data_IF_016176732968
#
_entry.id   IF_016176732968
#
_cell.length_a   1.000
_cell.length_b   1.000
_cell.length_c   1.000
_cell.angle_alpha   90.00
_cell.angle_beta   90.00
_cell.angle_gamma   90.00
#
_symmetry.space_group_name_H-M   'P 1'
#
loop_
_entity.id
_entity.type
_entity.pdbx_description
1 polymer ?
#
# COMPACT_ATOMS: atom_id res chain seq x y z
N UNK A 1 -3.99 -6.75 -29.31
CA UNK A 1 -2.63 -5.83 -29.34
C UNK A 1 -3.19 -4.93 -28.48
N UNK A 2 -3.02 -5.65 -26.91
CA UNK A 2 -3.32 -5.14 -25.97
C UNK A 2 -2.44 -3.79 -25.35
N UNK A 3 -2.71 -2.60 -25.92
CA UNK A 3 -1.52 -1.34 -25.11
C UNK A 3 -2.54 -1.57 -23.79
N UNK A 4 -1.13 -1.79 -22.97
CA UNK A 4 -1.62 -1.92 -21.59
C UNK A 4 -0.70 -0.58 -21.63
N UNK A 5 -1.51 0.62 -20.87
CA UNK A 5 -1.29 1.68 -20.87
C UNK A 5 -1.05 1.61 -18.80
N UNK A 6 0.17 1.74 -19.01
CA UNK A 6 0.35 1.87 -17.29
C UNK A 6 0.40 3.25 -17.08
N UNK A 7 -0.66 3.90 -17.22
CA UNK A 7 -1.02 5.28 -16.10
C UNK A 7 -0.50 5.13 -15.01
N UNK A 8 1.46 5.63 -14.78
CA UNK A 8 1.42 6.14 -13.65
C UNK A 8 1.05 6.91 -12.64
N UNK A 9 0.45 7.26 -12.08
CA UNK A 9 -0.04 8.49 -11.77
C UNK A 9 0.53 9.17 -10.13
N UNK A 10 1.63 10.10 -10.21
CA UNK A 10 2.64 10.64 -9.32
C UNK A 10 1.18 11.90 -8.86
N UNK A 11 0.26 11.18 -7.83
CA UNK A 11 -0.45 12.08 -7.06
C UNK A 11 0.08 12.77 -5.84
N UNK A 12 0.01 14.38 -6.17
CA UNK A 12 0.59 15.50 -5.29
C UNK A 12 -0.82 15.36 -4.98
N UNK A 13 -1.21 15.88 -3.77
CA UNK A 13 -2.22 15.90 -2.68
C UNK A 13 -3.95 16.67 -3.29
N UNK A 14 -3.27 16.97 -4.72
CA UNK A 14 -4.30 18.05 -5.04
C UNK A 14 -5.63 17.22 -6.11
N UNK A 15 -6.24 16.01 -5.46
CA UNK A 15 -7.00 15.19 -6.30
C UNK A 15 -8.88 15.07 -5.55
N UNK A 16 -8.64 16.71 -5.06
CA UNK A 16 -10.29 16.73 -4.73
C UNK A 16 -11.29 16.66 -5.97
N UNK A 17 -11.89 15.45 -5.79
CA UNK A 17 -13.00 15.63 -6.86
C UNK A 17 -12.84 14.42 -7.88
N UNK A 18 -12.01 13.37 -8.24
CA UNK A 18 -12.15 12.58 -9.10
C UNK A 18 -12.84 11.49 -8.74
N UNK A 19 -14.14 11.16 -9.00
CA UNK A 19 -14.89 9.65 -9.11
C UNK A 19 -13.77 8.45 -9.53
N UNK A 20 -13.09 7.94 -9.20
CA UNK A 20 -12.63 6.34 -9.37
C UNK A 20 -13.83 6.01 -10.58
N UNK A 21 -13.36 5.30 -11.74
CA UNK A 21 -14.41 5.33 -12.44
C UNK A 21 -15.24 3.83 -12.64
N UNK A 22 -14.46 2.36 -11.61
CA UNK A 22 -15.39 1.48 -11.18
C UNK A 22 -14.99 0.86 -10.12
N UNK A 23 -16.71 0.90 -9.46
CA UNK A 23 -16.89 0.15 -7.82
C UNK A 23 -16.15 -1.16 -8.18
N UNK A 24 -15.09 -1.71 -6.93
CA UNK A 24 -14.29 -2.99 -7.57
C UNK A 24 -12.93 -3.41 -7.99
N UNK A 25 -12.78 -1.77 -8.44
CA UNK A 25 -11.09 -1.49 -8.62
C UNK A 25 -10.42 -1.68 -7.54
N UNK A 26 -9.38 -2.58 -8.54
CA UNK A 26 -8.34 -2.92 -7.32
C UNK A 26 -6.64 -1.99 -7.84
N UNK A 27 -6.20 -1.86 -7.03
CA UNK A 27 -5.10 -0.86 -7.40
C UNK A 27 -3.84 -1.10 -6.40
N UNK A 28 -3.01 -1.34 -7.18
CA UNK A 28 -1.29 -1.12 -6.61
C UNK A 28 -1.05 0.46 -6.42
N UNK A 29 -0.32 0.43 -4.90
CA UNK A 29 -0.21 1.67 -4.52
C UNK A 29 1.09 1.48 -3.47
N UNK A 30 1.77 2.33 -3.39
CA UNK A 30 3.29 2.63 -3.12
C UNK A 30 3.40 3.62 -2.39
N UNK A 31 3.95 3.48 -1.37
CA UNK A 31 4.02 4.61 -0.69
C UNK A 31 5.46 4.57 0.38
N UNK A 32 5.90 5.77 0.54
CA UNK A 32 7.55 6.00 0.87
C UNK A 32 7.46 6.72 2.16
N UNK A 33 8.37 6.29 2.62
CA UNK A 33 8.84 7.20 4.01
C UNK A 33 9.19 8.43 3.49
N UNK A 34 9.23 9.25 4.53
CA UNK A 34 9.75 10.82 4.41
C UNK A 34 11.66 10.59 4.55
N UNK A 35 11.78 11.26 3.33
CA UNK A 35 13.17 10.90 3.18
C UNK A 35 14.04 9.91 3.08
N UNK A 36 13.24 8.97 2.56
CA UNK A 36 13.66 7.37 2.32
C UNK A 36 13.91 6.90 3.61
N UNK A 37 13.37 7.43 4.78
CA UNK A 37 14.52 6.95 6.25
C UNK A 37 14.01 5.46 6.00
N UNK A 38 14.77 4.65 6.82
CA UNK A 38 14.19 3.28 6.76
C UNK A 38 13.92 3.09 8.18
N UNK A 39 12.63 3.25 8.54
CA UNK A 39 11.89 3.01 9.63
C UNK A 39 11.99 1.33 9.82
N UNK A 40 11.33 1.12 8.77
CA UNK A 40 11.24 -0.24 9.03
C UNK A 40 11.81 -1.45 9.13
N UNK A 41 13.25 -1.23 9.41
CA UNK A 41 14.66 -1.98 9.24
C UNK A 41 14.70 -2.53 10.56
N UNK A 42 13.92 -1.49 11.71
CA UNK A 42 13.56 -2.18 12.89
C UNK A 42 12.09 -3.14 13.36
N UNK A 43 12.61 -4.64 13.47
CA UNK A 43 11.39 -5.31 13.80
C UNK A 43 10.21 -5.12 14.35
N UNK A 44 10.36 -4.68 15.86
CA UNK A 44 9.26 -4.03 16.52
C UNK A 44 9.10 -2.70 15.33
N UNK A 45 9.44 -1.75 14.53
CA UNK A 45 8.21 -0.53 14.27
C UNK A 45 8.01 -1.35 12.72
N UNK A 46 8.24 -2.27 12.45
CA UNK A 46 7.84 -3.16 10.89
C UNK A 46 6.28 -4.11 11.81
N UNK A 47 6.55 -4.65 12.79
CA UNK A 47 5.70 -5.57 13.30
C UNK A 47 4.05 -4.34 13.54
N UNK A 48 4.70 -2.82 14.42
CA UNK A 48 3.56 -1.92 14.50
C UNK A 48 2.75 -1.53 12.93
N UNK A 49 3.78 -1.39 12.31
CA UNK A 49 2.91 -0.94 10.84
C UNK A 49 2.07 -1.95 10.53
N UNK A 50 2.22 -3.46 9.97
CA UNK A 50 1.44 -3.98 9.90
C UNK A 50 0.41 -4.20 10.73
N UNK A 51 0.48 -4.43 11.95
CA UNK A 51 -0.85 -4.04 13.06
C UNK A 51 -1.85 -2.65 12.19
N UNK A 52 -1.32 -1.69 12.41
CA UNK A 52 -1.86 -0.58 11.79
C UNK A 52 -2.52 -0.41 10.35
N UNK A 53 -2.30 -1.28 9.12
CA UNK A 53 -2.45 -1.68 8.04
C UNK A 53 -3.86 -2.12 7.81
N UNK A 54 -3.59 -3.51 9.26
CA UNK A 54 -4.95 -4.11 9.90
C UNK A 54 -6.02 -3.40 10.26
N UNK A 55 -5.62 -2.35 11.70
CA UNK A 55 -6.62 -1.49 11.77
C UNK A 55 -7.37 -0.67 10.82
N UNK A 56 -6.12 0.13 10.24
CA UNK A 56 -6.72 1.05 8.73
C UNK A 56 -7.79 -0.11 8.03
N UNK A 57 -8.04 -0.78 7.75
CA UNK A 57 -8.62 -1.89 6.46
C UNK A 57 -9.77 -2.26 7.21
N UNK A 58 -9.48 -2.61 8.71
CA UNK A 58 -11.04 -3.29 9.39
C UNK A 58 -11.83 -2.59 9.34
N UNK A 59 -11.52 -0.95 9.72
CA UNK A 59 -12.07 -0.46 9.82
C UNK A 59 -12.96 0.50 8.78
N UNK A 60 -12.40 0.18 7.69
CA UNK A 60 -12.58 1.38 6.30
C UNK A 60 -13.81 0.66 5.20
N UNK A 61 -14.19 1.28 4.59
CA UNK A 61 -14.83 0.32 3.25
C UNK A 61 -13.78 0.44 2.45
N UNK A 62 -13.11 -0.20 2.32
CA UNK A 62 -11.85 -0.62 1.37
C UNK A 62 -11.12 -2.10 1.95
N UNK A 63 -10.62 -2.87 1.30
CA UNK A 63 -10.32 -4.01 1.30
C UNK A 63 -8.63 -4.28 0.82
N UNK A 64 -7.89 -4.76 2.08
CA UNK A 64 -6.44 -5.09 1.73
C UNK A 64 -6.50 -6.53 1.52
N UNK A 65 -5.84 -6.36 0.06
CA UNK A 65 -5.80 -7.57 -0.68
C UNK A 65 -4.52 -8.20 -0.55
N UNK A 66 -3.30 -7.43 -0.42
CA UNK A 66 -2.12 -7.77 -0.12
C UNK A 66 -1.49 -6.54 0.15
N UNK A 67 -0.30 -6.95 0.78
CA UNK A 67 0.75 -6.05 1.37
C UNK A 67 1.92 -6.39 1.41
N UNK A 68 3.19 -5.53 1.11
CA UNK A 68 4.33 -5.98 1.30
C UNK A 68 5.49 -4.59 2.13
N UNK A 69 6.04 -4.59 2.88
CA UNK A 69 6.67 -4.09 3.88
C UNK A 69 8.30 -3.73 3.72
N UNK A 70 8.64 -3.15 2.72
CA UNK A 70 10.12 -2.70 3.26
C UNK A 70 10.34 -1.90 4.02
N UNK A 71 12.06 -1.73 3.66
CA UNK A 71 12.66 -0.71 4.56
C UNK A 71 12.13 1.02 4.64
N UNK A 72 11.70 1.11 3.92
CA UNK A 72 11.46 2.94 3.50
C UNK A 72 10.23 2.79 2.85
N UNK A 73 9.67 1.94 3.05
CA UNK A 73 8.31 2.05 1.79
C UNK A 73 7.36 0.62 1.78
N UNK A 74 6.35 0.93 1.80
CA UNK A 74 5.07 -0.26 1.97
C UNK A 74 4.28 -0.20 0.80
N UNK A 75 3.87 -1.20 0.12
CA UNK A 75 3.25 -1.78 -1.30
C UNK A 75 2.26 -1.94 -0.79
N UNK A 76 0.90 -1.68 -1.26
CA UNK A 76 -0.44 -2.04 -0.42
C UNK A 76 -1.06 -2.81 -2.07
N UNK A 77 -1.68 -3.75 -1.90
CA UNK A 77 -2.89 -3.79 -3.10
C UNK A 77 -4.15 -3.64 -1.97
N UNK A 78 -4.96 -2.70 -2.86
CA UNK A 78 -5.92 -2.20 -2.47
C UNK A 78 -7.62 -2.02 -2.73
N UNK A 79 -8.45 -2.26 -2.64
CA UNK A 79 -10.07 -2.17 -3.86
C UNK A 79 -10.70 -1.80 -2.77
N UNK A 80 -10.88 -0.56 -2.98
CA UNK A 80 -12.01 0.54 -2.14
C UNK A 80 -13.41 -0.02 -2.28
N UNK A 81 -14.16 0.54 -1.58
CA UNK A 81 -15.34 0.02 -2.00
C UNK A 81 -16.20 1.20 -2.83
N UNK A 82 -17.17 0.75 -3.35
CA UNK A 82 -18.28 1.55 -3.80
C UNK A 82 -17.96 3.11 -3.90
N UNK A 83 -18.14 3.80 -2.43
CA UNK A 83 -18.18 5.09 -2.17
C UNK A 83 -16.96 5.70 -1.54
N UNK A 84 -16.49 4.94 -1.38
CA UNK A 84 -14.64 5.23 -0.83
C UNK A 84 -13.50 5.70 -2.01
N UNK A 85 -12.83 7.08 -1.91
CA UNK A 85 -12.13 7.32 -3.55
C UNK A 85 -10.92 6.55 -2.80
N UNK A 86 -10.10 5.84 -3.53
CA UNK A 86 -8.36 5.77 -3.13
C UNK A 86 -7.72 6.49 -2.52
N UNK A 87 -7.82 7.54 -2.56
CA UNK A 87 -7.23 8.67 -2.11
C UNK A 87 -7.55 9.38 -0.30
N UNK A 88 -8.67 8.54 -0.17
CA UNK A 88 -9.14 8.36 0.66
C UNK A 88 -8.44 7.50 1.26
N UNK A 89 -8.88 6.25 1.51
CA UNK A 89 -8.40 4.57 1.50
C UNK A 89 -7.18 5.07 1.69
N UNK A 90 -5.99 5.29 0.54
CA UNK A 90 -4.44 5.71 0.97
C UNK A 90 -4.26 6.50 2.42
N UNK A 91 -4.81 8.11 2.28
CA UNK A 91 -4.82 8.61 3.66
C UNK A 91 -4.98 7.89 4.86
N UNK A 92 -6.27 7.20 4.83
CA UNK A 92 -6.43 6.87 6.36
C UNK A 92 -5.36 5.66 6.35
N UNK A 93 -5.01 4.90 6.05
CA UNK A 93 -3.81 3.58 5.59
C UNK A 93 -2.64 4.20 6.30
N UNK A 94 -2.33 5.70 5.55
CA UNK A 94 -0.88 6.37 5.87
C UNK A 94 -1.26 7.20 7.30
N UNK A 95 -2.29 7.60 7.46
CA UNK A 95 -2.31 8.25 8.91
C UNK A 95 -2.43 6.70 10.51
N UNK A 96 -3.26 6.32 10.04
CA UNK A 96 -3.41 4.81 11.23
C UNK A 96 -1.78 4.61 11.68
N UNK A 97 -1.10 4.53 10.18
CA UNK A 97 0.43 3.88 10.63
C UNK A 97 1.07 4.64 10.93
N UNK A 98 1.12 5.96 10.23
CA UNK A 98 2.06 7.18 11.10
C UNK A 98 1.46 6.96 12.47
N UNK A 99 0.61 7.76 12.73
CA UNK A 99 0.18 7.59 14.22
C UNK A 99 0.53 6.44 15.46
N UNK A 100 0.28 5.45 14.71
CA UNK A 100 1.33 4.09 15.52
C UNK A 100 2.67 4.10 15.73
N UNK A 101 3.46 4.05 14.39
CA UNK A 101 4.73 4.38 14.78
C UNK A 101 5.22 5.84 15.29
N UNK A 102 4.93 6.36 15.44
CA UNK A 102 4.94 7.98 15.74
C UNK A 102 5.07 7.81 17.57
N UNK A 103 3.92 7.19 17.97
CA UNK A 103 3.73 6.59 19.14
C UNK A 103 4.45 5.98 19.53
N UNK A 104 4.94 5.01 19.09
CA UNK A 104 6.50 3.75 19.57
C UNK A 104 7.58 4.36 19.59
N UNK A 105 7.93 5.05 18.79
CA UNK A 105 9.23 6.21 18.49
C UNK A 105 9.27 7.25 19.47
N UNK A 106 7.97 8.17 19.79
CA UNK A 106 7.78 9.35 20.12
C UNK A 106 8.46 10.40 19.83
N UNK A 107 8.05 10.21 18.51
CA UNK A 107 7.62 10.91 17.52
C UNK A 107 7.00 11.98 16.51
N UNK A 108 7.22 12.98 16.29
CA UNK A 108 5.93 14.17 15.66
C UNK A 108 6.01 14.40 14.07
N UNK A 109 5.20 14.77 13.45
CA UNK A 109 5.29 14.81 11.95
C UNK A 109 5.24 13.66 11.03
N UNK A 110 4.96 14.07 9.78
CA UNK A 110 4.34 12.91 8.93
C UNK A 110 5.57 11.56 8.63
N UNK A 111 5.19 10.35 8.65
CA UNK A 111 6.09 9.08 8.35
C UNK A 111 6.39 9.40 7.39
N UNK A 112 5.60 9.33 6.02
CA UNK A 112 5.29 9.43 4.61
C UNK A 112 5.55 10.46 4.50
N UNK A 113 6.11 10.49 2.69
CA UNK A 113 5.84 11.69 2.20
C UNK A 113 4.56 12.02 1.40
N UNK A 114 4.55 13.13 0.99
CA UNK A 114 2.98 13.67 0.75
C UNK A 114 2.23 12.57 -0.73
N UNK A 115 3.32 12.15 -1.87
CA UNK A 115 2.62 12.16 -2.71
C UNK A 115 2.52 10.41 -2.64
N UNK A 116 2.34 9.23 -3.35
CA UNK A 116 1.96 8.09 -3.38
C UNK A 116 2.36 7.75 -5.43
N UNK A 117 2.32 6.92 -5.28
CA UNK A 117 2.32 5.74 -6.80
C UNK A 117 1.18 5.04 -6.74
N UNK A 118 0.32 4.59 -7.86
CA UNK A 118 -0.78 4.05 -7.97
C UNK A 118 -0.71 3.50 -9.13
N UNK A 119 -1.35 2.43 -9.46
CA UNK A 119 -1.44 1.68 -10.90
C UNK A 119 -3.00 0.95 -10.49
N UNK A 120 -3.76 1.10 -11.44
CA UNK A 120 -5.03 0.25 -11.45
C UNK A 120 -4.76 -1.52 -12.11
N UNK A 121 -4.81 -2.36 -11.28
CA UNK A 121 -5.17 -3.33 -11.73
C UNK A 121 -6.44 -3.10 -13.64
N UNK A 122 -6.04 -4.64 -14.45
CA UNK A 122 -7.14 -4.56 -15.32
C UNK A 122 -8.50 -5.16 -14.87
N UNK A 123 -9.37 -4.62 -15.89
CA UNK A 123 -10.84 -5.49 -15.46
C UNK A 123 -10.79 -6.64 -15.46
N UNK A 124 -9.99 -7.12 -16.37
CA UNK A 124 -9.95 -8.29 -16.66
C UNK A 124 -9.16 -9.56 -16.09
N UNK A 125 -8.45 -8.85 -15.16
CA UNK A 125 -7.02 -9.73 -14.60
C UNK A 125 -7.62 -10.69 -13.10
N UNK A 126 -7.51 -11.62 -13.07
CA UNK A 126 -7.41 -12.69 -12.05
C UNK A 126 -6.75 -11.64 -11.22
N UNK A 127 -7.25 -11.61 -9.44
CA UNK A 127 -6.88 -10.72 -8.45
C UNK A 127 -6.08 -11.88 -7.70
N UNK A 128 -6.29 -13.07 -7.86
CA UNK A 128 -5.38 -14.26 -7.14
C UNK A 128 -4.08 -14.23 -7.87
N UNK A 129 -4.11 -13.84 -9.06
CA UNK A 129 -2.87 -13.62 -10.29
C UNK A 129 -1.89 -12.62 -10.08
N UNK A 130 -2.62 -11.77 -10.05
CA UNK A 130 -2.18 -10.52 -9.92
C UNK A 130 -1.72 -10.04 -8.81
N UNK A 131 -2.31 -10.49 -7.72
CA UNK A 131 -1.89 -10.48 -5.86
C UNK A 131 -0.50 -11.12 -5.75
N UNK A 132 -0.49 -12.34 -6.30
CA UNK A 132 0.85 -13.06 -6.30
C UNK A 132 2.00 -12.40 -6.91
N UNK A 133 1.65 -12.01 -8.25
CA UNK A 133 2.70 -10.95 -9.04
C UNK A 133 3.28 -9.74 -8.34
N UNK A 134 2.20 -9.12 -8.23
CA UNK A 134 2.39 -7.91 -6.92
C UNK A 134 3.28 -8.18 -5.93
N UNK A 135 2.98 -9.35 -4.94
CA UNK A 135 3.84 -9.19 -3.98
C UNK A 135 5.19 -10.03 -4.10
N UNK A 136 5.15 -10.72 -5.28
CA UNK A 136 6.63 -11.24 -5.46
C UNK A 136 7.33 -10.03 -6.66
N UNK A 137 7.08 -9.13 -7.08
CA UNK A 137 7.34 -8.07 -8.06
C UNK A 137 7.94 -6.83 -6.79
N UNK A 138 6.60 -6.65 -5.65
CA UNK A 138 7.65 -5.54 -4.37
C UNK A 138 8.80 -6.37 -4.11
N UNK A 139 9.09 -7.81 -3.47
CA UNK A 139 10.02 -8.30 -2.72
C UNK A 139 11.04 -8.53 -3.66
N UNK A 140 10.87 -8.40 -4.62
CA UNK A 140 12.22 -8.45 -5.52
C UNK A 140 12.84 -7.07 -5.72
N UNK A 141 11.90 -6.11 -6.17
CA UNK A 141 12.35 -4.50 -5.94
C UNK A 141 13.28 -4.35 -4.63
N UNK A 142 12.53 -4.95 -3.49
CA UNK A 142 13.49 -4.81 -2.18
C UNK A 142 14.37 -5.48 -2.04
N UNK A 143 15.01 -6.43 -3.13
CA UNK A 143 16.16 -7.05 -3.02
C UNK A 143 15.95 -8.38 -2.21
N UNK A 144 14.61 -8.68 -1.83
CA UNK A 144 14.21 -10.29 -1.16
C UNK A 144 14.06 -11.46 -2.12
N UNK A 145 15.00 -12.08 -2.40
CA UNK A 145 15.23 -13.49 -2.81
C UNK A 145 14.12 -14.65 -2.57
N UNK A 146 14.07 -14.86 -1.16
CA UNK A 146 12.78 -15.62 -0.30
C UNK A 146 11.90 -15.22 0.39
N UNK A 147 11.12 -14.61 -0.44
CA UNK A 147 9.80 -14.97 0.60
C UNK A 147 9.84 -15.36 1.86
N UNK A 148 9.82 -16.61 1.44
CA UNK A 148 9.37 -17.72 2.89
C UNK A 148 10.10 -17.45 3.73
N UNK A 149 11.30 -16.79 3.77
CA UNK A 149 12.30 -16.26 4.88
C UNK A 149 12.12 -14.61 5.65
N UNK A 150 11.46 -13.72 4.43
CA UNK A 150 10.54 -12.34 4.96
C UNK A 150 9.99 -12.64 5.69
N UNK A 151 9.25 -11.72 6.29
CA UNK A 151 8.38 -11.86 7.29
C UNK A 151 7.31 -11.09 7.19
N UNK A 152 7.71 -9.62 6.45
CA UNK A 152 6.84 -8.71 6.17
C UNK A 152 5.99 -8.68 4.78
N UNK A 153 5.10 -9.45 4.53
CA UNK A 153 4.31 -9.72 3.56
C UNK A 153 2.95 -10.87 3.75
N UNK A 154 1.72 -10.07 3.62
CA UNK A 154 0.97 -10.89 3.07
C UNK A 154 0.29 -11.01 1.73
N UNK A 155 -1.23 -11.72 1.62
CA UNK A 155 -1.54 -12.08 0.46
C UNK A 155 -3.29 -12.66 1.21
N UNK A 156 -4.23 -12.06 0.36
CA UNK A 156 -5.40 -13.07 1.09
C UNK A 156 -5.86 -14.19 0.55
N UNK A 157 -5.26 -14.53 -0.55
CA UNK A 157 -5.00 -15.90 -1.45
C UNK A 157 -4.05 -16.81 -0.85
N UNK A 158 -3.29 -16.79 0.27
CA UNK A 158 -2.28 -17.64 1.11
C UNK A 158 -2.01 -17.76 1.90
#
# INVERSE_FOLDING_TARGET
>A
MDIHVEQRFKHHHALRGERLPMPAQAWQVVVETGGRQPWFSSFHVACEAVRAFRRASAGGDWTLLAWVLLADRAHWLLQPGASVPLTVAVSRMKATTGAGVNRMLARAGPLWEPAFDCRALGAAEDLRVAARRFVVDALREGGIQDPGHYPFWDCAWL
#
